data_IF_871502879216
#
_entry.id   IF_871502879216
#
_cell.length_a   1.000
_cell.length_b   1.000
_cell.length_c   1.000
_cell.angle_alpha   90.00
_cell.angle_beta   90.00
_cell.angle_gamma   90.00
#
_symmetry.space_group_name_H-M   'P 1'
#
loop_
_entity.id
_entity.type
_entity.pdbx_description
1 polymer ?
#
# COMPACT_ATOMS: atom_id res chain seq x y z
N UNK A 1 -4.33 -4.22 16.66
CA UNK A 1 -2.46 -4.24 16.99
C UNK A 1 -1.29 -5.26 17.27
N UNK A 2 -2.21 -6.09 18.36
CA UNK A 2 -1.53 -7.17 18.74
C UNK A 2 -1.37 -8.34 18.10
N UNK A 3 -0.24 -9.02 17.83
CA UNK A 3 -0.21 -10.67 17.35
C UNK A 3 -0.50 -11.72 17.54
N UNK A 4 -1.49 -11.48 18.49
CA UNK A 4 -2.39 -12.69 20.11
C UNK A 4 -3.11 -14.16 19.30
N UNK A 5 -3.07 -13.49 18.35
CA UNK A 5 -3.85 -15.08 17.27
C UNK A 5 -2.78 -15.39 15.94
N UNK A 6 -2.03 -16.64 16.71
CA UNK A 6 -1.37 -17.01 15.78
C UNK A 6 -1.72 -18.48 14.23
N UNK A 7 -2.36 -18.01 13.60
CA UNK A 7 -3.47 -18.70 12.52
C UNK A 7 -2.63 -19.78 11.75
N UNK A 8 -1.15 -20.24 12.52
CA UNK A 8 -0.60 -21.22 11.30
C UNK A 8 -0.09 -22.43 12.62
N UNK A 9 -0.37 -21.97 13.91
CA UNK A 9 -0.53 -22.75 15.02
C UNK A 9 -1.89 -23.40 14.66
N UNK A 10 -3.46 -23.12 14.22
CA UNK A 10 -4.12 -23.70 13.72
C UNK A 10 -4.19 -24.68 12.46
N UNK A 11 -3.21 -24.38 11.82
CA UNK A 11 -3.20 -24.92 10.01
C UNK A 11 -2.27 -26.31 10.28
N UNK A 12 -1.20 -26.25 11.81
CA UNK A 12 -0.34 -27.08 11.76
C UNK A 12 -1.51 -28.36 13.14
N UNK A 13 -2.54 -28.07 13.48
CA UNK A 13 -3.22 -28.54 14.12
C UNK A 13 -3.63 -29.65 13.75
N UNK A 14 -4.32 -30.69 13.98
CA UNK A 14 -5.36 -31.87 13.30
C UNK A 14 -6.91 -31.40 13.71
N UNK A 15 -7.04 -29.65 13.79
CA UNK A 15 -8.15 -28.85 14.43
C UNK A 15 -8.80 -28.73 12.78
N UNK A 16 -8.34 -28.82 11.93
CA UNK A 16 -8.42 -27.92 10.27
C UNK A 16 -8.76 -29.43 9.29
N UNK A 17 -9.93 -28.84 8.85
CA UNK A 17 -10.07 -29.78 7.06
C UNK A 17 -10.10 -29.20 5.95
N UNK A 18 -9.91 -29.12 5.42
CA UNK A 18 -9.48 -28.32 3.89
C UNK A 18 -10.86 -28.68 3.04
N UNK A 19 -11.49 -27.78 2.75
CA UNK A 19 -12.59 -27.18 2.16
C UNK A 19 -12.56 -27.45 0.68
N UNK A 20 -11.68 -26.43 0.13
CA UNK A 20 -10.98 -26.44 -1.29
C UNK A 20 -9.38 -25.99 -1.35
N UNK A 21 -9.15 -26.22 -2.58
CA UNK A 21 -7.65 -26.23 -3.26
C UNK A 21 -7.39 -25.58 -4.10
N UNK A 22 -7.09 -24.62 -4.89
CA UNK A 22 -6.94 -24.49 -6.80
C UNK A 22 -6.11 -22.84 -6.62
N UNK A 23 -5.37 -22.68 -8.19
CA UNK A 23 -5.10 -22.28 -8.53
C UNK A 23 -5.84 -20.86 -8.87
N UNK A 24 -5.56 -19.71 -8.84
CA UNK A 24 -5.91 -18.90 -8.99
C UNK A 24 -5.07 -18.23 -10.69
N UNK A 25 -6.16 -17.48 -11.56
CA UNK A 25 -5.33 -17.03 -13.06
C UNK A 25 -3.87 -16.96 -13.02
N UNK A 26 -3.56 -16.11 -11.57
CA UNK A 26 -1.90 -15.50 -11.76
C UNK A 26 -0.96 -16.29 -11.13
N UNK A 27 -1.68 -17.79 -11.08
CA UNK A 27 -0.95 -18.74 -10.48
C UNK A 27 -0.81 -18.94 -8.79
N UNK A 28 -1.31 -18.14 -7.98
CA UNK A 28 -1.99 -17.48 -6.75
C UNK A 28 -2.13 -19.32 -5.94
N UNK A 29 -1.52 -20.02 -5.41
CA UNK A 29 -2.43 -21.05 -4.93
C UNK A 29 -3.04 -20.54 -3.41
N UNK A 30 -4.67 -20.60 -3.54
CA UNK A 30 -5.29 -20.44 -2.66
C UNK A 30 -5.88 -22.10 -1.64
N UNK A 31 -6.20 -22.32 -0.48
CA UNK A 31 -6.75 -23.07 -0.10
C UNK A 31 -7.57 -22.58 1.39
N UNK A 32 -8.54 -23.06 1.26
CA UNK A 32 -9.29 -23.04 2.22
C UNK A 32 -9.38 -23.74 2.95
N UNK A 33 -9.72 -24.55 4.66
CA UNK A 33 -9.66 -24.95 5.27
C UNK A 33 -10.79 -24.46 6.57
N UNK A 34 -11.66 -25.52 7.05
CA UNK A 34 -12.92 -25.02 7.77
C UNK A 34 -11.88 -25.53 9.33
N UNK A 35 -12.06 -24.53 10.49
CA UNK A 35 -11.35 -25.13 11.90
C UNK A 35 -12.54 -25.24 12.76
N UNK A 36 -12.63 -27.06 12.80
CA UNK A 36 -13.34 -27.72 13.56
C UNK A 36 -13.30 -27.63 15.17
N UNK A 37 -12.91 -26.15 15.68
CA UNK A 37 -12.94 -26.12 16.52
C UNK A 37 -13.57 -24.34 17.52
N UNK A 38 -14.54 -24.42 18.12
CA UNK A 38 -14.88 -22.70 18.31
C UNK A 38 -13.39 -21.77 19.10
N UNK A 39 -13.18 -21.20 17.88
CA UNK A 39 -11.93 -19.82 18.06
C UNK A 39 -12.85 -19.16 18.98
N UNK A 40 -12.39 -19.20 20.31
CA UNK A 40 -12.83 -17.96 21.18
C UNK A 40 -11.53 -16.95 21.11
N UNK A 41 -11.54 -16.12 20.48
CA UNK A 41 -10.62 -15.05 20.56
C UNK A 41 -11.14 -13.61 20.63
N UNK A 42 -10.33 -12.73 21.69
CA UNK A 42 -10.61 -11.44 22.21
C UNK A 42 -10.41 -10.72 20.84
N UNK A 43 -11.10 -9.98 19.81
CA UNK A 43 -10.60 -9.36 18.78
C UNK A 43 -10.80 -7.99 19.37
N UNK A 44 -10.11 -7.35 20.12
CA UNK A 44 -10.28 -5.97 20.26
C UNK A 44 -9.47 -5.11 19.45
N UNK A 45 -10.01 -4.13 18.84
CA UNK A 45 -9.82 -3.30 17.75
C UNK A 45 -9.70 -3.49 16.54
N UNK A 46 -10.67 -4.10 15.92
CA UNK A 46 -10.30 -4.20 14.28
C UNK A 46 -9.70 -3.36 13.17
N UNK A 47 -9.29 -3.29 12.71
CA UNK A 47 -8.53 -2.06 11.50
C UNK A 47 -9.12 -2.49 10.12
N UNK A 48 -10.37 -1.98 9.16
CA UNK A 48 -10.69 -2.11 8.20
C UNK A 48 -9.25 -1.57 7.03
N UNK A 49 -8.72 -2.70 6.76
CA UNK A 49 -7.70 -2.55 6.01
C UNK A 49 -8.59 -2.37 4.46
N UNK A 50 -9.40 -3.56 4.12
CA UNK A 50 -9.88 -3.27 2.50
C UNK A 50 -11.54 -3.57 2.70
N UNK A 51 -12.75 -2.71 2.29
CA UNK A 51 -13.55 -2.86 2.20
C UNK A 51 -14.53 -1.76 3.04
N UNK A 52 -13.89 -1.00 3.07
CA UNK A 52 -14.44 0.25 3.80
C UNK A 52 -15.90 0.98 3.15
N UNK A 53 -16.60 0.81 1.76
CA UNK A 53 -17.83 1.12 1.14
C UNK A 53 -18.73 -0.32 1.41
N UNK A 54 -17.91 -1.73 1.43
CA UNK A 54 -18.82 -2.64 1.73
C UNK A 54 -19.32 -2.53 3.01
N UNK A 55 -18.60 -2.61 4.14
CA UNK A 55 -18.68 -2.06 5.30
C UNK A 55 -19.88 -0.90 5.86
N UNK A 56 -19.64 0.56 4.89
CA UNK A 56 -20.41 1.45 5.55
C UNK A 56 -21.81 1.02 4.38
N UNK A 57 -22.09 0.08 3.54
CA UNK A 57 -23.17 -0.15 3.03
C UNK A 57 -24.02 -0.86 4.01
N UNK A 58 -23.42 -2.40 4.57
CA UNK A 58 -24.02 -3.55 5.38
C UNK A 58 -24.40 -2.67 6.30
N UNK A 59 -23.56 -1.41 6.79
CA UNK A 59 -24.01 -0.69 8.00
C UNK A 59 -25.51 -0.17 7.77
N UNK A 60 -25.86 0.75 6.62
CA UNK A 60 -26.94 1.39 5.74
C UNK A 60 -28.17 0.44 6.08
N UNK A 61 -27.70 -0.83 5.62
CA UNK A 61 -28.78 -1.86 5.20
C UNK A 61 -29.05 -2.84 6.35
N UNK A 62 -28.47 -2.33 7.17
CA UNK A 62 -28.89 -2.55 8.98
C UNK A 62 -28.73 -4.40 9.29
N UNK A 63 -27.42 -4.70 8.51
CA UNK A 63 -27.06 -6.40 8.77
C UNK A 63 -26.02 -6.21 10.04
N UNK A 64 -26.78 -7.30 10.71
CA UNK A 64 -25.95 -7.49 12.07
C UNK A 64 -24.70 -8.44 12.36
N UNK A 65 -24.64 -8.89 11.17
CA UNK A 65 -23.22 -9.75 10.81
C UNK A 65 -22.55 -9.55 9.67
N UNK A 66 -21.43 -9.79 9.47
CA UNK A 66 -20.25 -9.33 8.46
C UNK A 66 -19.61 -10.67 8.62
N UNK A 67 -19.34 -11.05 7.17
CA UNK A 67 -18.27 -11.95 6.79
C UNK A 67 -17.16 -11.20 6.57
N UNK A 68 -16.11 -11.64 7.32
CA UNK A 68 -14.75 -10.69 7.30
C UNK A 68 -13.47 -11.64 7.39
N UNK A 69 -12.58 -11.31 6.48
CA UNK A 69 -11.04 -11.73 6.49
C UNK A 69 -10.26 -11.47 7.52
N UNK A 70 -9.90 -11.53 8.38
CA UNK A 70 -8.92 -11.63 9.62
C UNK A 70 -7.30 -11.66 8.68
N UNK A 71 -6.41 -10.88 8.75
CA UNK A 71 -4.76 -11.11 8.46
C UNK A 71 -3.87 -10.50 9.53
N UNK A 72 -3.55 -11.55 10.57
CA UNK A 72 -2.77 -11.05 11.77
C UNK A 72 -1.69 -9.73 11.38
N UNK A 73 -1.45 -8.75 11.91
CA UNK A 73 -0.20 -8.27 11.81
C UNK A 73 0.91 -8.36 10.98
N UNK A 74 1.61 -9.42 11.67
CA UNK A 74 2.66 -10.07 10.99
C UNK A 74 2.40 -10.56 9.87
N UNK A 75 1.23 -10.91 9.28
CA UNK A 75 1.31 -11.93 7.99
C UNK A 75 0.76 -10.81 7.19
N UNK A 76 0.77 -9.22 7.33
CA UNK A 76 0.25 -8.36 6.44
C UNK A 76 1.37 -7.61 6.10
N UNK A 77 1.41 -7.58 5.03
CA UNK A 77 2.55 -6.79 4.13
C UNK A 77 2.05 -5.56 3.01
N UNK A 78 2.58 -4.05 3.73
CA UNK A 78 2.06 -3.04 3.08
C UNK A 78 3.09 -2.92 1.73
N UNK A 79 2.92 -2.84 0.30
CA UNK A 79 3.82 -2.32 -0.89
C UNK A 79 3.05 -0.59 -0.95
N UNK A 80 3.96 -0.33 -1.60
CA UNK A 80 3.80 0.98 -2.39
C UNK A 80 3.47 1.12 -3.68
N UNK A 81 3.17 2.30 -4.18
CA UNK A 81 2.93 2.61 -5.78
C UNK A 81 4.04 3.58 -6.48
N UNK A 82 4.85 2.83 -7.17
CA UNK A 82 5.42 4.13 -7.71
C UNK A 82 4.72 4.85 -8.58
N UNK A 83 4.50 6.15 -8.49
CA UNK A 83 4.27 7.71 -9.19
C UNK A 83 4.77 8.02 -10.52
N UNK A 84 3.76 7.48 -11.68
CA UNK A 84 4.44 6.98 -13.26
C UNK A 84 3.71 9.14 -13.66
N UNK A 85 4.55 9.48 -14.41
CA UNK A 85 3.94 11.08 -14.52
C UNK A 85 3.87 11.21 -16.12
N UNK A 86 2.74 11.08 -17.16
CA UNK A 86 2.76 11.19 -18.54
C UNK A 86 3.52 12.25 -19.07
N UNK A 87 2.94 13.57 -18.68
CA UNK A 87 3.54 14.69 -19.06
C UNK A 87 4.21 16.06 -18.10
N UNK A 88 5.28 16.18 -18.74
CA UNK A 88 6.24 17.14 -18.24
C UNK A 88 6.65 18.23 -18.74
N UNK A 89 6.06 19.59 -18.66
CA UNK A 89 6.01 20.63 -19.20
C UNK A 89 7.95 21.82 -18.76
N UNK A 90 8.46 20.87 -18.21
CA UNK A 90 9.59 21.90 -17.19
C UNK A 90 10.94 20.77 -17.45
N UNK A 91 12.22 21.88 -17.50
CA UNK A 91 13.48 20.65 -17.98
C UNK A 91 13.40 20.38 -16.54
N UNK A 92 13.73 18.64 -17.06
CA UNK A 92 14.47 17.92 -15.39
C UNK A 92 15.66 18.50 -14.81
N UNK A 93 16.50 18.87 -15.01
CA UNK A 93 17.52 19.91 -14.49
C UNK A 93 17.22 20.85 -13.16
N UNK A 94 15.79 21.74 -13.66
CA UNK A 94 15.03 22.49 -13.02
C UNK A 94 14.34 22.00 -12.08
N UNK A 95 13.89 20.74 -12.02
CA UNK A 95 13.00 20.15 -11.24
C UNK A 95 14.25 19.49 -9.88
N UNK A 96 14.83 19.20 -10.38
CA UNK A 96 16.23 18.64 -9.60
C UNK A 96 16.39 19.62 -8.68
N UNK A 97 16.96 20.89 -9.43
CA UNK A 97 17.11 21.76 -8.22
C UNK A 97 15.66 22.62 -7.62
N UNK A 98 15.06 22.35 -7.68
CA UNK A 98 14.02 22.65 -7.14
C UNK A 98 13.42 22.27 -5.83
N UNK A 99 14.02 21.06 -6.19
CA UNK A 99 13.49 19.78 -5.08
C UNK A 99 14.82 19.50 -4.10
N UNK A 100 15.82 20.49 -4.44
CA UNK A 100 16.87 19.94 -3.13
C UNK A 100 16.56 21.73 -2.04
N UNK A 101 15.17 22.33 -2.25
CA UNK A 101 15.30 23.05 -1.39
C UNK A 101 14.44 21.97 0.09
N UNK A 102 13.83 20.78 -0.29
CA UNK A 102 13.07 19.94 0.62
C UNK A 102 14.23 18.52 0.99
N UNK A 103 15.24 18.31 -0.07
CA UNK A 103 15.94 17.16 -0.04
C UNK A 103 17.16 17.48 0.00
N UNK A 104 18.31 16.62 0.05
CA UNK A 104 19.38 16.42 -0.27
C UNK A 104 19.41 15.89 -1.46
N UNK A 105 19.61 15.90 -2.39
CA UNK A 105 19.65 15.35 -3.92
C UNK A 105 20.97 15.08 -4.51
N UNK A 106 21.05 13.82 -4.80
CA UNK A 106 22.48 13.13 -5.73
C UNK A 106 21.87 12.24 -6.65
N UNK A 107 22.66 12.37 -7.95
CA UNK A 107 22.30 11.17 -9.26
C UNK A 107 22.82 9.68 -7.92
N UNK A 108 21.90 9.28 -8.98
CA UNK A 108 21.81 7.70 -8.57
C UNK A 108 22.08 6.36 -9.31
N UNK A 109 22.56 5.38 -9.32
CA UNK A 109 22.70 4.05 -10.65
C UNK A 109 21.02 3.55 -10.06
N UNK A 110 20.79 2.88 -11.63
CA UNK A 110 19.36 2.05 -12.06
C UNK A 110 19.57 1.55 -10.67
N UNK A 111 20.46 -0.08 -10.50
CA UNK A 111 20.91 -0.42 -9.76
C UNK A 111 20.80 -0.09 -8.03
N UNK A 112 20.77 1.10 -7.58
CA UNK A 112 20.45 1.71 -6.64
C UNK A 112 19.02 1.85 -6.87
N UNK A 113 18.21 2.47 -7.48
CA UNK A 113 16.54 2.86 -8.14
C UNK A 113 15.88 1.49 -7.81
N UNK A 114 16.46 0.72 -7.77
CA UNK A 114 15.09 -0.84 -7.79
C UNK A 114 15.55 -1.26 -6.46
N UNK A 115 16.19 -0.60 -5.32
CA UNK A 115 16.14 -1.37 -3.81
C UNK A 115 14.82 -0.70 -3.51
N UNK A 116 14.53 -1.53 -2.35
CA UNK A 116 13.69 -0.48 -1.68
C UNK A 116 14.20 0.91 -0.48
N UNK A 117 13.22 1.69 -0.94
CA UNK A 117 13.15 2.80 -0.58
C UNK A 117 13.35 3.35 1.08
N UNK A 118 14.29 3.73 1.52
CA UNK A 118 14.36 3.93 2.94
C UNK A 118 13.13 5.25 2.95
N UNK A 119 12.22 4.93 4.71
CA UNK A 119 11.90 5.55 4.95
C UNK A 119 12.29 7.48 4.87
N UNK A 120 11.24 8.59 4.75
CA UNK A 120 12.30 9.91 4.17
C UNK A 120 13.10 9.74 2.71
N UNK A 121 13.21 8.69 1.94
CA UNK A 121 13.29 8.86 0.88
C UNK A 121 12.91 8.69 -0.24
N UNK A 122 13.07 9.45 -1.16
CA UNK A 122 12.44 9.23 -2.73
C UNK A 122 13.19 9.15 -3.48
N UNK A 123 12.90 8.01 -4.49
CA UNK A 123 13.81 7.99 -6.13
C UNK A 123 13.31 8.43 -7.19
N UNK A 124 13.42 9.38 -7.56
CA UNK A 124 13.14 10.13 -8.77
C UNK A 124 13.63 9.74 -10.53
N UNK A 125 13.49 9.60 -11.05
CA UNK A 125 13.67 9.28 -12.69
C UNK A 125 13.02 10.15 -13.58
N UNK A 126 13.89 10.48 -14.54
CA UNK A 126 13.44 11.08 -15.60
C UNK A 126 14.16 10.86 -16.56
N UNK A 127 13.44 10.47 -17.26
CA UNK A 127 13.79 9.17 -18.97
C UNK A 127 14.60 8.37 -18.45
N UNK A 128 16.05 8.06 -18.52
CA UNK A 128 16.88 7.10 -17.63
C UNK A 128 17.81 7.37 -16.64
N UNK A 129 17.53 8.78 -16.42
CA UNK A 129 18.30 8.88 -15.31
C UNK A 129 17.82 9.01 -13.86
N UNK A 130 18.25 8.23 -12.73
CA UNK A 130 17.82 8.56 -11.47
C UNK A 130 18.65 9.45 -10.30
N UNK A 131 17.45 9.71 -9.47
CA UNK A 131 17.97 10.51 -8.29
C UNK A 131 17.82 9.84 -7.15
N UNK A 132 18.70 10.30 -5.96
CA UNK A 132 18.17 9.90 -4.95
C UNK A 132 18.35 11.30 -3.74
N UNK A 133 16.70 11.19 -3.52
CA UNK A 133 16.96 12.76 -2.85
C UNK A 133 15.84 12.49 -1.56
N UNK A 134 16.85 12.24 -0.26
CA UNK A 134 16.62 12.18 1.06
C UNK A 134 15.89 13.18 1.63
N UNK A 135 15.02 13.53 2.50
CA UNK A 135 14.11 14.58 2.98
C UNK A 135 15.10 15.29 4.09
N UNK A 136 15.09 16.21 4.27
CA UNK A 136 15.61 16.74 5.28
C UNK A 136 14.86 16.53 6.62
N UNK A 137 13.41 16.81 6.49
CA UNK A 137 12.58 16.37 7.71
C UNK A 137 11.68 15.34 7.39
N UNK A 138 12.10 13.85 7.88
CA UNK A 138 11.13 12.97 7.56
C UNK A 138 10.09 13.15 8.35
N UNK A 139 9.35 14.05 8.67
CA UNK A 139 7.90 14.20 9.72
C UNK A 139 7.15 13.24 8.57
N UNK A 140 6.44 12.42 9.36
CA UNK A 140 5.21 12.24 8.63
C UNK A 140 5.10 11.19 7.43
N UNK A 141 4.11 10.51 6.40
CA UNK A 141 3.99 9.77 5.34
C UNK A 141 4.73 10.55 4.38
N UNK A 142 5.76 9.91 3.43
CA UNK A 142 6.08 9.64 2.15
C UNK A 142 5.05 10.33 0.98
N UNK A 143 4.70 9.73 0.91
CA UNK A 143 3.26 9.81 0.15
C UNK A 143 2.31 10.98 0.34
N UNK A 144 1.73 11.71 1.85
CA UNK A 144 1.72 12.78 2.27
C UNK A 144 2.62 13.91 1.41
N UNK A 145 4.01 14.09 1.70
CA UNK A 145 4.82 14.56 1.43
C UNK A 145 5.15 14.78 0.19
N UNK A 146 4.93 13.37 -0.94
CA UNK A 146 4.64 13.60 -2.39
C UNK A 146 3.46 14.59 -2.94
N UNK A 147 2.58 14.20 -2.18
CA UNK A 147 1.07 14.29 -2.91
C UNK A 147 1.20 16.29 -2.34
N UNK A 148 1.59 16.43 -1.27
CA UNK A 148 1.03 17.74 -0.74
C UNK A 148 2.67 19.19 -1.07
N UNK A 149 3.26 18.62 -1.42
CA UNK A 149 4.72 19.45 -1.98
C UNK A 149 5.13 18.96 -3.14
N UNK A 150 5.75 17.91 -2.93
CA UNK A 150 6.37 17.37 -4.45
C UNK A 150 5.85 17.83 -5.67
N UNK A 151 4.70 17.21 -5.87
CA UNK A 151 3.59 16.66 -7.18
C UNK A 151 2.92 18.72 -7.63
N UNK A 152 2.78 19.46 -6.91
CA UNK A 152 1.98 20.95 -6.28
C UNK A 152 3.24 21.37 -7.12
N UNK A 153 4.70 21.29 -6.38
CA UNK A 153 5.34 22.39 -6.64
C UNK A 153 6.70 22.21 -7.59
N UNK A 154 6.64 21.08 -8.10
CA UNK A 154 7.80 20.46 -9.44
C UNK A 154 6.85 20.12 -10.47
N UNK A 155 5.66 19.57 -10.51
CA UNK A 155 4.91 18.95 -11.51
C UNK A 155 3.43 20.13 -12.12
N UNK A 156 2.77 20.58 -10.61
CA UNK A 156 1.87 21.35 -10.77
C UNK A 156 0.30 20.54 -10.74
N UNK A 157 0.57 19.12 -10.10
CA UNK A 157 -0.16 18.70 -10.09
C UNK A 157 -1.03 18.41 -8.60
N UNK A 158 -2.37 18.85 -8.57
CA UNK A 158 -2.55 18.85 -7.05
C UNK A 158 -3.69 18.07 -6.21
N UNK A 159 -4.26 17.03 -7.71
CA UNK A 159 -5.07 16.06 -7.24
C UNK A 159 -4.57 14.79 -7.25
N UNK A 160 -4.95 13.49 -6.89
CA UNK A 160 -4.68 12.61 -6.73
C UNK A 160 -5.03 11.60 -8.02
N UNK A 161 -6.27 12.02 -8.75
CA UNK A 161 -6.59 11.58 -9.59
C UNK A 161 -6.10 12.51 -11.08
N UNK A 162 -5.35 12.89 -11.16
CA UNK A 162 -4.56 14.24 -12.20
C UNK A 162 -4.79 13.02 -13.52
N UNK A 163 -5.31 13.83 -14.50
CA UNK A 163 -5.14 12.51 -15.84
C UNK A 163 -3.07 12.26 -15.80
N UNK A 164 -2.63 13.26 -15.58
CA UNK A 164 -1.34 13.31 -16.19
C UNK A 164 -0.18 12.42 -14.92
N UNK A 165 -1.08 11.32 -13.59
CA UNK A 165 -0.46 10.82 -12.93
C UNK A 165 -0.75 9.15 -12.98
N UNK A 166 -0.46 8.31 -13.28
CA UNK A 166 -0.50 6.80 -13.13
C UNK A 166 0.00 6.14 -12.11
N UNK A 167 -0.22 5.29 -11.29
CA UNK A 167 -0.14 4.44 -10.33
C UNK A 167 -0.08 3.36 -10.97
N UNK A 168 1.58 2.36 -10.25
CA UNK A 168 2.34 0.90 -10.73
C UNK A 168 3.08 0.47 -9.67
N UNK A 169 2.11 -0.46 -8.98
CA UNK A 169 2.62 -1.19 -7.22
C UNK A 169 4.20 -0.86 -8.12
N UNK A 170 4.78 -1.05 -6.75
CA UNK A 170 5.98 -1.29 -6.87
C UNK A 170 6.67 -2.83 -6.71
N UNK A 171 7.80 -3.01 -7.97
CA UNK A 171 8.25 -4.10 -8.54
C UNK A 171 7.61 -4.44 -9.80
N UNK A 172 6.47 -4.07 -10.26
CA UNK A 172 5.95 -4.12 -11.35
C UNK A 172 6.68 -3.30 -12.38
N UNK A 173 7.40 -3.98 -14.11
CA UNK A 173 8.06 -3.28 -14.61
C UNK A 173 8.23 -1.34 -15.02
N UNK A 174 9.02 -0.96 -15.27
CA UNK A 174 9.23 0.62 -15.25
C UNK A 174 8.30 0.58 -16.86
N UNK A 175 7.10 1.37 -17.11
CA UNK A 175 6.91 1.98 -18.27
C UNK A 175 7.85 3.25 -19.26
N UNK A 176 7.40 2.84 -19.88
CA UNK A 176 7.79 4.71 -21.13
C UNK A 176 7.18 6.21 -20.82
N UNK A 177 7.43 6.00 -19.34
CA UNK A 177 6.75 7.48 -18.84
C UNK A 177 7.94 8.75 -18.72
N UNK A 178 7.64 9.55 -18.91
CA UNK A 178 8.85 10.82 -18.91
C UNK A 178 9.51 10.87 -17.60
N UNK A 179 8.73 10.91 -16.34
CA UNK A 179 9.28 10.76 -14.97
C UNK A 179 8.17 9.70 -14.02
N UNK A 180 9.43 9.43 -13.33
CA UNK A 180 8.70 8.10 -11.85
C UNK A 180 8.94 8.44 -10.30
N UNK A 181 8.45 9.06 -9.97
CA UNK A 181 8.20 9.12 -8.42
C UNK A 181 8.12 7.51 -7.63
N UNK A 182 9.06 6.83 -7.09
CA UNK A 182 9.48 5.87 -5.66
C UNK A 182 9.38 6.19 -4.38
N UNK A 183 8.80 5.55 -3.54
CA UNK A 183 8.64 5.61 -2.58
C UNK A 183 8.61 4.41 -1.41
N UNK A 184 9.37 4.66 -0.35
CA UNK A 184 8.90 3.50 0.74
C UNK A 184 7.66 3.17 0.46
N UNK A 185 7.10 1.39 1.07
CA UNK A 185 6.07 1.79 1.94
C UNK A 185 5.12 2.56 3.02
N UNK A 186 4.39 2.31 3.33
CA UNK A 186 3.92 2.94 4.48
C UNK A 186 4.40 2.40 5.73
N UNK A 187 4.71 2.13 6.75
CA UNK A 187 5.04 1.40 7.45
C UNK A 187 3.87 0.97 8.60
N UNK A 188 3.77 -0.40 8.96
CA UNK A 188 2.38 -0.56 10.10
C UNK A 188 1.37 -0.05 10.36
N UNK A 189 2.91 0.38 11.27
CA UNK A 189 2.49 1.60 12.84
C UNK A 189 1.71 3.15 12.33
N UNK A 190 2.28 3.61 10.76
CA UNK A 190 1.99 4.15 10.94
C UNK A 190 0.05 4.68 10.20
N UNK A 191 -0.02 3.30 9.82
CA UNK A 191 -1.23 3.26 9.31
C UNK A 191 -2.25 3.20 10.96
N UNK A 192 -2.00 2.23 11.60
CA UNK A 192 -2.56 1.93 12.83
C UNK A 192 -2.68 3.15 14.09
N UNK A 193 -1.94 4.35 13.76
CA UNK A 193 -1.73 5.49 14.17
C UNK A 193 -2.54 6.90 13.86
N UNK A 194 -2.59 6.58 12.64
CA UNK A 194 -3.60 7.34 11.38
C UNK A 194 -5.12 6.76 11.94
N UNK A 195 -5.43 5.32 12.08
CA UNK A 195 -6.38 4.69 12.01
C UNK A 195 -7.16 5.41 13.31
N UNK A 196 -6.01 5.50 14.83
CA UNK A 196 -6.87 5.31 16.20
C UNK A 196 -6.91 7.07 15.94
N UNK A 197 -6.19 7.91 15.18
CA UNK A 197 -6.70 9.39 15.26
C UNK A 197 -7.51 9.37 14.84
N UNK A 198 -8.56 8.81 14.12
CA UNK A 198 -9.68 8.85 12.92
C UNK A 198 -9.11 9.70 11.90
N UNK A 199 -8.26 9.66 11.76
CA UNK A 199 -7.66 10.24 10.31
C UNK A 199 -7.60 9.34 9.18
N UNK A 200 -7.87 9.98 7.95
CA UNK A 200 -8.10 9.49 6.60
C UNK A 200 -6.35 9.28 5.90
N UNK A 201 -6.03 8.03 5.50
CA UNK A 201 -4.98 7.69 4.97
C UNK A 201 -4.75 8.69 3.39
N UNK A 202 -3.29 9.24 3.42
CA UNK A 202 -3.34 9.91 1.89
C UNK A 202 -3.64 9.56 1.00
N UNK A 203 -4.04 9.98 -0.08
CA UNK A 203 -4.45 8.85 -1.65
C UNK A 203 -3.34 8.07 -1.69
N UNK A 204 -3.37 6.83 -2.04
CA UNK A 204 -2.35 5.61 -2.44
C UNK A 204 -0.95 5.51 -1.80
N UNK A 205 -1.28 5.52 -0.09
CA UNK A 205 -0.63 5.17 0.70
C UNK A 205 0.00 3.72 0.88
N UNK A 206 -1.00 2.51 0.53
CA UNK A 206 -1.39 1.40 1.51
C UNK A 206 -1.43 0.31 0.22
N UNK A 207 -0.91 -0.12 -0.18
CA UNK A 207 -1.18 -1.45 -1.25
C UNK A 207 -0.94 -2.80 0.01
N UNK A 208 -1.90 -3.07 0.39
CA UNK A 208 -2.05 -4.27 1.39
C UNK A 208 -1.99 -5.82 0.65
N UNK A 209 -1.56 -6.75 1.72
CA UNK A 209 -1.24 -7.92 0.86
C UNK A 209 -1.67 -8.89 2.20
N UNK A 210 -1.90 -9.91 2.25
CA UNK A 210 -2.46 -10.42 0.65
C UNK A 210 -3.96 -10.08 0.35
N UNK A 211 -3.91 -9.75 -0.87
CA UNK A 211 -5.48 -9.71 -1.24
C UNK A 211 -6.21 -10.49 -1.60
N UNK A 212 -7.37 -10.57 -0.82
CA UNK A 212 -8.46 -11.21 -0.95
C UNK A 212 -9.13 -11.24 -2.16
N UNK A 213 -9.06 -12.54 -2.70
CA UNK A 213 -9.62 -12.56 -4.07
C UNK A 213 -11.18 -13.15 -3.93
N UNK A 214 -12.01 -11.96 -4.91
CA UNK A 214 -13.27 -12.22 -5.20
C UNK A 214 -13.58 -13.75 -5.42
N UNK A 215 -14.88 -13.94 -5.19
CA UNK A 215 -15.71 -15.47 -5.10
C UNK A 215 -15.26 -16.45 -4.69
N UNK A 216 -14.06 -16.33 -3.67
CA UNK A 216 -13.73 -17.74 -2.99
C UNK A 216 -14.74 -17.60 -1.91
N UNK A 217 -15.61 -17.04 -1.53
CA UNK A 217 -16.59 -17.21 -0.50
C UNK A 217 -18.07 -16.50 -0.67
N UNK A 218 -18.92 -16.90 -0.78
CA UNK A 218 -20.21 -15.98 -1.10
C UNK A 218 -21.09 -16.59 -0.17
N UNK A 219 -21.86 -15.82 0.09
CA UNK A 219 -22.91 -16.33 1.70
C UNK A 219 -24.03 -15.25 0.70
N UNK A 220 -25.08 -16.56 0.44
CA UNK A 220 -26.13 -16.27 0.62
C UNK A 220 -27.18 -15.37 1.65
N UNK A 221 -27.18 -14.38 1.33
CA UNK A 221 -27.67 -13.20 2.45
C UNK A 221 -29.24 -13.62 2.48
#
# INVERSE_FOLDING_TARGET
>A
RSDDLDLRLLEESEATETVTSFAAADGTQISLWEINSQLETDLEDLYIVDGHHRIAAAREANFRELLVAYVPPSELHIGSFDRDIDEIEFLPRKTIDALTKWCDVRGSSESESTKPVDKGVLRVRFGDDWFWAERKEPSGLDSEFVHSVVLPELFGIHEADDPRLSYRPSGAGIDSTPATIRLAPAELEDVFDIADANLVMPPKSTYFFPKARSGVLIISC
#
